data_IF_845479732825
#
_entry.id   IF_845479732825
#
_cell.length_a   1.000
_cell.length_b   1.000
_cell.length_c   1.000
_cell.angle_alpha   90.00
_cell.angle_beta   90.00
_cell.angle_gamma   90.00
#
_symmetry.space_group_name_H-M   'P 1'
#
loop_
_entity.id
_entity.type
_entity.pdbx_description
1 polymer ?
#
# COMPACT_ATOMS: atom_id res chain seq x y z
N UNK A 1 13.09 -20.71 0.79
CA UNK A 1 15.27 -21.06 1.72
C UNK A 1 15.66 -19.46 1.56
N UNK A 2 16.15 -19.27 2.36
CA UNK A 2 17.26 -18.01 2.66
C UNK A 2 18.20 -17.75 1.06
N UNK A 3 18.62 -18.94 0.54
CA UNK A 3 19.30 -18.35 -0.66
C UNK A 3 18.87 -18.33 -2.12
N UNK A 4 17.29 -18.64 -2.07
CA UNK A 4 16.21 -18.09 -3.00
C UNK A 4 16.09 -16.55 -3.00
N UNK A 5 15.84 -16.22 -1.89
CA UNK A 5 15.64 -14.78 -1.20
C UNK A 5 16.92 -13.73 -1.93
N UNK A 6 17.94 -14.43 -1.49
CA UNK A 6 19.49 -13.59 -2.26
C UNK A 6 19.36 -13.48 -3.39
N UNK A 7 19.27 -14.79 -4.45
CA UNK A 7 19.17 -15.29 -5.55
C UNK A 7 18.30 -13.99 -6.36
N UNK A 8 16.73 -13.82 -5.65
CA UNK A 8 16.35 -12.42 -6.40
C UNK A 8 16.59 -11.22 -5.95
N UNK A 9 17.12 -10.70 -5.21
CA UNK A 9 17.65 -9.47 -4.37
C UNK A 9 19.05 -9.56 -5.83
N UNK A 10 19.51 -10.01 -5.99
CA UNK A 10 20.71 -9.69 -7.18
C UNK A 10 20.23 -9.87 -8.12
N UNK A 11 19.19 -10.52 -8.91
CA UNK A 11 18.61 -10.18 -10.30
C UNK A 11 18.00 -8.79 -10.17
N UNK A 12 16.83 -8.21 -9.39
CA UNK A 12 16.70 -7.61 -9.45
C UNK A 12 17.22 -6.46 -9.05
N UNK A 13 18.57 -6.26 -8.03
CA UNK A 13 19.41 -4.96 -8.16
C UNK A 13 19.94 -5.05 -9.86
N UNK A 14 20.48 -6.58 -10.39
CA UNK A 14 21.20 -6.15 -11.66
C UNK A 14 19.94 -5.12 -12.71
N UNK A 15 18.88 -5.99 -12.87
CA UNK A 15 17.66 -5.49 -13.71
C UNK A 15 17.82 -3.90 -13.34
N UNK A 16 17.58 -3.17 -12.14
CA UNK A 16 17.62 -2.09 -11.65
C UNK A 16 18.28 -1.43 -12.29
N UNK A 17 19.98 -2.03 -12.21
CA UNK A 17 21.19 -1.54 -12.96
C UNK A 17 21.27 -0.94 -14.02
N UNK A 18 20.57 -1.80 -15.03
CA UNK A 18 20.55 -1.90 -16.68
C UNK A 18 19.14 -0.90 -17.03
N UNK A 19 18.13 -0.75 -16.26
CA UNK A 19 17.06 0.36 -16.04
C UNK A 19 17.84 1.60 -15.90
N UNK A 20 18.75 1.95 -15.12
CA UNK A 20 19.47 3.28 -14.69
C UNK A 20 20.52 3.42 -15.70
N UNK A 21 21.40 2.53 -16.21
CA UNK A 21 22.28 2.84 -17.25
C UNK A 21 21.33 3.90 -18.43
N UNK A 22 19.78 2.52 -18.77
CA UNK A 22 19.39 2.38 -20.03
C UNK A 22 18.92 4.07 -19.90
N UNK A 23 18.50 4.85 -18.59
CA UNK A 23 17.50 6.17 -18.18
C UNK A 23 18.83 7.15 -18.31
N UNK A 24 19.97 6.79 -17.95
CA UNK A 24 20.96 7.66 -18.21
C UNK A 24 22.02 8.05 -19.70
N UNK A 25 21.56 6.86 -20.55
CA UNK A 25 21.47 6.66 -22.34
C UNK A 25 20.79 7.57 -22.54
N UNK A 26 19.16 7.06 -22.54
CA UNK A 26 18.18 7.66 -23.10
C UNK A 26 17.18 9.10 -22.51
N UNK A 27 17.98 9.13 -21.43
CA UNK A 27 16.53 10.62 -20.38
C UNK A 27 17.89 11.27 -20.43
N UNK A 28 18.77 11.30 -19.81
CA UNK A 28 20.33 11.85 -19.53
C UNK A 28 19.43 12.17 -17.88
N UNK A 29 19.17 11.06 -17.07
CA UNK A 29 18.86 10.74 -15.66
C UNK A 29 19.89 9.99 -15.48
N UNK A 30 20.67 10.19 -13.91
CA UNK A 30 21.85 9.64 -13.30
C UNK A 30 20.71 9.23 -12.15
N UNK A 31 20.78 8.21 -11.94
CA UNK A 31 19.79 7.45 -10.32
C UNK A 31 21.47 7.39 -9.61
N UNK A 32 21.28 7.56 -8.64
CA UNK A 32 22.54 7.26 -7.10
C UNK A 32 22.17 5.81 -6.58
N UNK A 33 23.08 4.90 -5.77
CA UNK A 33 22.94 4.18 -5.28
C UNK A 33 21.76 3.67 -4.81
N UNK A 34 21.34 4.62 -4.09
CA UNK A 34 19.92 4.43 -3.09
C UNK A 34 18.77 4.48 -3.96
N UNK A 35 18.68 5.36 -5.22
CA UNK A 35 17.70 5.22 -6.10
C UNK A 35 17.30 4.09 -6.95
N UNK A 36 18.99 3.45 -7.01
CA UNK A 36 18.71 1.93 -7.89
C UNK A 36 18.36 1.26 -6.55
N UNK A 37 18.33 1.20 -5.69
CA UNK A 37 18.24 0.24 -4.62
C UNK A 37 16.73 -0.03 -4.24
N UNK A 38 16.18 1.44 -4.68
CA UNK A 38 14.78 1.77 -4.61
C UNK A 38 14.21 1.38 -5.43
N UNK A 39 14.87 1.46 -6.81
CA UNK A 39 14.39 0.73 -8.14
C UNK A 39 14.34 -0.91 -8.06
N UNK A 40 15.37 -1.20 -7.53
CA UNK A 40 15.18 -2.68 -7.25
C UNK A 40 14.09 -3.13 -6.50
N UNK A 41 14.09 -2.65 -5.32
CA UNK A 41 12.94 -2.97 -4.19
C UNK A 41 11.64 -2.60 -5.09
N UNK A 42 11.41 -1.75 -5.92
CA UNK A 42 10.15 -1.65 -6.86
C UNK A 42 10.16 -2.73 -7.86
N UNK A 43 10.78 -2.94 -8.94
CA UNK A 43 11.08 -4.38 -9.29
C UNK A 43 10.67 -5.64 -8.69
N UNK A 44 11.36 -5.94 -7.53
CA UNK A 44 10.53 -7.47 -6.81
C UNK A 44 9.12 -6.99 -6.29
N UNK A 45 8.34 -5.95 -6.15
CA UNK A 45 7.50 -5.75 -5.37
C UNK A 45 6.60 -5.65 -6.78
N UNK A 46 6.89 -5.22 -7.89
CA UNK A 46 6.11 -5.55 -9.04
C UNK A 46 6.07 -6.53 -9.60
N UNK A 47 6.80 -7.09 -9.89
CA UNK A 47 7.09 -8.72 -10.49
C UNK A 47 6.12 -9.58 -9.87
N UNK A 48 5.12 -9.49 -10.79
CA UNK A 48 3.87 -10.79 -10.74
C UNK A 48 4.63 -12.07 -10.83
N UNK A 49 4.42 -12.29 -9.43
CA UNK A 49 5.23 -13.73 -9.51
C UNK A 49 4.21 -14.98 -9.60
N UNK A 50 4.78 -15.82 -11.42
CA UNK A 50 4.74 -16.84 -10.71
C UNK A 50 5.18 -17.77 -10.23
N UNK A 51 5.80 -17.65 -9.00
CA UNK A 51 6.43 -18.76 -7.91
C UNK A 51 5.23 -18.87 -7.31
N UNK A 52 3.67 -18.93 -7.17
CA UNK A 52 2.96 -19.73 -6.32
C UNK A 52 3.56 -20.33 -5.30
N UNK A 53 4.62 -21.26 -5.16
CA UNK A 53 4.96 -22.02 -4.51
C UNK A 53 5.93 -21.64 -2.77
N UNK A 54 6.63 -20.29 -3.16
CA UNK A 54 7.48 -20.24 -1.70
C UNK A 54 6.67 -19.02 -0.88
N UNK A 55 5.04 -18.85 -1.14
CA UNK A 55 4.82 -17.54 -0.73
C UNK A 55 3.17 -18.26 -0.71
N UNK A 56 2.52 -19.09 -0.84
CA UNK A 56 0.80 -19.88 -0.51
C UNK A 56 0.87 -19.39 1.10
N UNK A 57 1.10 -19.69 1.60
CA UNK A 57 0.63 -19.24 3.50
C UNK A 57 0.75 -17.73 3.58
N UNK A 58 2.00 -17.09 3.42
CA UNK A 58 1.97 -15.95 3.57
C UNK A 58 1.03 -14.90 3.00
N UNK A 59 0.62 -15.27 1.60
CA UNK A 59 -0.46 -14.87 0.70
C UNK A 59 -1.90 -15.14 1.28
N UNK A 60 -2.07 -16.31 1.91
CA UNK A 60 -3.20 -16.88 2.50
C UNK A 60 -3.45 -15.74 4.05
N UNK A 61 -2.31 -15.41 4.52
CA UNK A 61 -2.52 -14.83 5.81
C UNK A 61 -2.79 -13.42 5.46
N UNK A 62 -1.92 -13.04 4.25
CA UNK A 62 -2.17 -11.55 4.12
C UNK A 62 -3.32 -11.42 3.36
N UNK A 63 -4.34 -12.09 2.57
CA UNK A 63 -5.60 -11.92 1.96
C UNK A 63 -6.50 -12.44 3.32
N UNK A 64 -6.44 -12.97 4.36
CA UNK A 64 -7.66 -12.73 5.53
C UNK A 64 -6.74 -12.06 6.18
N UNK A 65 -6.17 -11.15 6.13
CA UNK A 65 -5.90 -9.91 7.47
C UNK A 65 -6.28 -9.11 6.65
N UNK A 66 -6.29 -8.90 5.03
CA UNK A 66 -7.02 -7.77 4.26
C UNK A 66 -8.83 -8.16 4.38
N UNK A 67 -9.35 -9.22 4.06
CA UNK A 67 -10.53 -9.36 4.51
C UNK A 67 -11.06 -9.07 5.41
N UNK A 68 -10.59 -9.62 6.52
CA UNK A 68 -10.79 -9.40 8.22
C UNK A 68 -10.80 -7.48 8.38
N UNK A 69 -9.91 -6.95 7.55
CA UNK A 69 -10.20 -5.40 7.36
C UNK A 69 -11.33 -4.46 6.93
N UNK A 70 -11.67 -5.16 5.34
CA UNK A 70 -12.35 -4.50 4.97
C UNK A 70 -14.09 -4.96 5.32
N UNK A 71 -14.40 -6.19 6.23
CA UNK A 71 -15.43 -6.64 6.88
C UNK A 71 -15.73 -5.61 7.83
N UNK A 72 -14.66 -4.95 8.52
CA UNK A 72 -14.87 -3.55 9.05
C UNK A 72 -15.81 -2.24 8.56
N UNK A 73 -15.27 -2.18 7.59
CA UNK A 73 -15.75 -1.20 6.93
C UNK A 73 -17.71 -1.28 6.61
N UNK A 74 -17.46 -3.22 5.58
CA UNK A 74 -18.95 -3.16 5.60
C UNK A 74 -19.98 -3.37 6.54
N UNK A 75 -18.96 -3.54 7.54
CA UNK A 75 -19.89 -4.07 9.19
C UNK A 75 -20.02 -2.28 9.60
N UNK A 76 -19.71 -1.55 8.98
CA UNK A 76 -20.28 0.06 9.53
C UNK A 76 -21.84 0.69 8.53
N UNK A 77 -21.18 2.05 8.46
CA UNK A 77 -21.68 2.62 7.76
C UNK A 77 -21.24 3.27 6.14
N UNK A 78 -20.23 2.41 5.80
CA UNK A 78 -19.40 2.66 4.81
C UNK A 78 -20.05 1.71 3.61
N UNK A 79 -20.29 2.32 2.51
CA UNK A 79 -20.57 0.88 1.61
C UNK A 79 -19.55 1.24 0.38
N UNK A 80 -19.01 -0.29 0.11
CA UNK A 80 -17.84 -0.32 -0.35
C UNK A 80 -19.09 -1.07 -2.62
N UNK A 81 -18.08 -0.13 -3.03
CA UNK A 81 -19.24 0.03 -4.50
C UNK A 81 -18.41 -1.40 -5.20
N UNK A 82 -16.82 -1.60 -5.33
CA UNK A 82 -16.42 -2.75 -6.03
C UNK A 82 -15.08 -3.34 -5.30
N UNK A 83 -16.11 -4.24 -4.05
CA UNK A 83 -15.04 -4.90 -2.92
C UNK A 83 -14.14 -5.81 -3.53
N UNK A 84 -14.39 -6.94 -4.55
CA UNK A 84 -13.09 -7.49 -5.14
C UNK A 84 -12.24 -6.67 -5.89
N UNK A 85 -12.34 -5.27 -6.33
CA UNK A 85 -11.23 -4.63 -7.25
C UNK A 85 -10.39 -4.19 -5.97
N UNK A 86 -11.51 -3.77 -5.16
CA UNK A 86 -10.58 -2.85 -3.72
C UNK A 86 -9.74 -4.29 -3.38
N UNK A 87 -10.00 -4.98 -2.35
CA UNK A 87 -9.43 -6.33 -2.48
C UNK A 87 -8.01 -6.58 -3.35
N UNK A 88 -8.51 -7.08 -4.45
CA UNK A 88 -7.25 -6.93 -5.23
C UNK A 88 -6.13 -5.56 -5.48
N UNK A 89 -6.50 -4.83 -5.25
CA UNK A 89 -6.04 -3.29 -5.09
C UNK A 89 -4.92 -3.11 -3.96
N UNK A 90 -5.78 -3.34 -3.04
CA UNK A 90 -4.96 -3.66 -1.25
C UNK A 90 -3.83 -4.51 -1.45
N UNK A 91 -4.40 -5.85 -1.64
CA UNK A 91 -3.13 -6.77 -2.08
C UNK A 91 -2.02 -6.85 -2.59
N UNK A 92 -2.37 -5.88 -4.18
CA UNK A 92 -1.18 -5.10 -4.72
C UNK A 92 -0.16 -4.27 -3.80
N UNK A 93 -0.77 -3.50 -3.06
CA UNK A 93 -0.28 -2.25 -2.78
C UNK A 93 -0.15 -2.86 -1.07
N UNK A 94 -0.31 -3.86 -0.53
CA UNK A 94 0.27 -4.41 1.05
C UNK A 94 1.13 -5.14 1.05
N UNK A 95 1.52 -5.85 -0.26
CA UNK A 95 2.67 -6.75 -0.66
C UNK A 95 3.86 -5.58 -0.91
N UNK A 96 3.80 -4.42 -1.43
CA UNK A 96 5.04 -3.90 -1.46
C UNK A 96 4.81 -3.07 -0.20
N UNK A 97 4.16 -2.59 0.65
CA UNK A 97 4.37 -2.04 1.65
C UNK A 97 5.36 -2.98 2.60
N UNK A 98 4.44 -4.13 2.70
CA UNK A 98 5.05 -4.96 3.59
C UNK A 98 6.40 -5.36 3.27
N UNK A 99 6.86 -5.64 1.62
CA UNK A 99 8.37 -5.80 1.52
C UNK A 99 9.45 -4.24 1.95
N UNK A 100 8.56 -2.77 1.65
CA UNK A 100 9.67 -1.82 2.70
C UNK A 100 9.52 -2.14 3.65
N UNK A 101 8.63 -2.77 4.23
CA UNK A 101 8.82 -2.81 6.21
C UNK A 101 10.26 -3.37 6.47
N UNK A 102 9.75 -4.78 5.47
CA UNK A 102 11.24 -6.19 5.92
C UNK A 102 12.16 -5.18 5.99
N UNK A 103 12.62 -4.47 4.91
CA UNK A 103 13.71 -3.27 4.44
C UNK A 103 13.90 -2.52 4.86
N UNK A 104 13.37 -1.66 6.31
CA UNK A 104 13.14 -0.64 6.69
C UNK A 104 13.09 0.52 5.56
N UNK A 105 12.76 0.72 4.52
CA UNK A 105 12.53 1.87 3.33
C UNK A 105 11.68 2.33 3.86
N UNK A 106 11.69 3.56 4.06
CA UNK A 106 10.14 4.53 4.78
C UNK A 106 9.53 5.25 3.23
N UNK A 107 8.18 4.92 3.54
CA UNK A 107 7.27 5.56 2.70
C UNK A 107 7.20 6.69 3.16
N UNK A 108 6.86 8.41 2.37
CA UNK A 108 6.44 9.02 2.38
C UNK A 108 5.11 9.60 1.51
N UNK A 109 4.13 10.03 2.21
CA UNK A 109 3.06 10.02 1.46
C UNK A 109 2.69 11.78 1.13
N UNK A 110 2.96 12.43 0.45
CA UNK A 110 2.66 13.76 0.17
C UNK A 110 1.38 14.18 0.26
N UNK A 111 0.45 13.42 0.30
CA UNK A 111 -1.27 13.66 0.43
C UNK A 111 -1.42 13.35 2.05
N UNK A 112 -0.71 12.72 2.93
CA UNK A 112 -1.23 12.46 4.39
C UNK A 112 -1.72 14.05 5.03
N UNK A 113 -1.49 14.90 4.96
CA UNK A 113 -1.69 16.12 5.77
C UNK A 113 -3.25 16.35 5.01
N UNK A 114 -3.20 16.60 3.59
CA UNK A 114 -4.78 16.60 3.03
C UNK A 114 -5.56 15.03 3.49
N UNK A 115 -5.47 14.14 3.17
CA UNK A 115 -6.25 13.36 3.66
C UNK A 115 -6.76 13.35 5.29
N UNK A 116 -5.74 14.01 6.68
CA UNK A 116 -5.86 13.92 7.59
C UNK A 116 -6.91 14.80 7.90
N UNK A 117 -7.07 16.01 6.86
CA UNK A 117 -7.73 17.18 6.91
C UNK A 117 -9.16 17.24 6.35
N UNK A 118 -9.31 16.84 5.61
CA UNK A 118 -10.23 16.66 4.46
C UNK A 118 -10.89 15.44 4.43
N UNK A 119 -10.46 14.61 4.65
CA UNK A 119 -10.87 13.14 5.00
C UNK A 119 -10.92 12.13 6.38
N UNK A 120 -10.91 13.33 7.62
CA UNK A 120 -10.42 13.18 8.92
C UNK A 120 -10.90 11.84 9.27
N UNK A 121 -12.87 11.55 9.55
CA UNK A 121 -13.26 10.27 9.32
C UNK A 121 -12.57 8.95 9.18
N UNK A 122 -12.69 9.11 8.03
CA UNK A 122 -12.30 7.93 7.13
C UNK A 122 -10.64 7.66 7.50
N UNK A 123 -10.12 8.80 7.98
CA UNK A 123 -8.65 8.46 8.26
C UNK A 123 -8.81 7.93 9.45
N UNK A 124 -9.33 8.24 10.36
CA UNK A 124 -9.69 7.87 11.79
C UNK A 124 -10.02 6.29 11.54
N UNK A 125 -10.94 6.14 11.04
CA UNK A 125 -11.70 4.84 11.01
C UNK A 125 -10.79 3.69 10.27
N UNK A 126 -10.17 3.88 8.92
CA UNK A 126 -9.36 3.40 8.45
C UNK A 126 -7.79 2.73 9.55
N UNK A 127 -7.39 4.20 10.52
CA UNK A 127 -5.97 3.79 11.32
C UNK A 127 -6.70 2.94 12.52
N UNK A 128 -8.23 3.25 12.82
CA UNK A 128 -8.15 1.80 13.91
C UNK A 128 -8.73 0.80 13.18
N UNK A 129 -8.90 0.34 12.46
CA UNK A 129 -9.35 -1.10 11.51
C UNK A 129 -8.14 -1.05 11.36
N UNK A 130 -6.88 -0.64 10.96
CA UNK A 130 -5.51 -1.12 10.42
C UNK A 130 -4.95 -1.58 11.30
N UNK A 131 -5.32 -2.10 12.89
CA UNK A 131 -4.78 -2.76 14.08
C UNK A 131 -5.25 -3.79 13.59
N UNK A 132 -6.10 -4.37 12.80
CA UNK A 132 -6.15 -6.32 12.47
C UNK A 132 -4.90 -6.38 11.70
N UNK A 133 -4.53 -5.17 10.98
CA UNK A 133 -3.08 -5.44 9.70
C UNK A 133 -2.23 -5.49 10.70
N UNK A 134 -1.95 -4.60 11.51
CA UNK A 134 -0.45 -4.72 12.12
C UNK A 134 -0.29 -5.68 13.02
N UNK A 135 -1.50 -6.05 13.76
CA UNK A 135 -1.39 -7.26 14.37
C UNK A 135 -0.72 -8.79 13.35
N UNK A 136 -1.64 -9.09 12.67
CA UNK A 136 -1.61 -10.00 11.78
C UNK A 136 -0.32 -10.23 10.77
N UNK A 137 0.83 -8.67 10.90
CA UNK A 137 1.75 -8.79 9.90
C UNK A 137 2.77 -8.73 10.47
N UNK A 138 2.63 -7.97 12.24
CA UNK A 138 3.83 -7.96 13.00
C UNK A 138 4.34 -6.65 12.43
N UNK A 139 3.95 -5.75 11.91
CA UNK A 139 4.25 -4.30 11.32
C UNK A 139 3.29 -2.95 12.46
N UNK A 140 4.05 -1.73 12.17
CA UNK A 140 3.94 -0.78 12.42
C UNK A 140 3.36 0.05 11.04
N UNK A 141 2.28 0.50 11.11
CA UNK A 141 1.73 0.88 9.76
C UNK A 141 1.43 2.84 10.31
N UNK A 142 2.85 3.38 9.55
CA UNK A 142 2.67 5.11 9.95
C UNK A 142 1.47 5.88 9.69
N UNK A 143 0.88 6.93 9.91
CA UNK A 143 0.04 8.10 8.74
C UNK A 143 0.34 7.87 7.63
N UNK A 144 1.50 7.86 7.26
CA UNK A 144 1.45 7.56 5.65
C UNK A 144 0.92 6.58 5.30
N UNK A 145 1.17 5.28 5.86
CA UNK A 145 0.83 4.32 5.41
C UNK A 145 -0.98 3.88 5.67
N UNK A 146 -1.18 4.77 6.49
CA UNK A 146 -2.71 4.83 6.83
C UNK A 146 -3.29 5.77 5.75
N UNK A 147 -2.62 6.80 4.89
CA UNK A 147 -2.85 7.88 4.17
C UNK A 147 -3.16 7.09 2.68
N UNK A 148 -2.35 6.31 2.29
CA UNK A 148 -2.73 5.28 1.27
C UNK A 148 -3.38 4.27 1.39
N UNK A 149 -4.16 3.69 2.02
CA UNK A 149 -5.26 2.59 2.73
C UNK A 149 -6.39 3.68 2.61
N UNK A 150 -6.28 4.71 3.30
CA UNK A 150 -7.34 5.58 2.80
C UNK A 150 -8.02 5.87 1.38
N UNK A 151 -6.78 6.12 0.82
CA UNK A 151 -7.08 6.48 -0.34
C UNK A 151 -7.87 5.25 -1.15
N UNK A 152 -7.36 4.14 -1.33
CA UNK A 152 -7.72 3.36 -1.71
C UNK A 152 -9.20 3.27 -1.12
N UNK A 153 -9.84 3.08 0.02
CA UNK A 153 -10.71 2.90 0.67
C UNK A 153 -12.29 3.63 0.51
N UNK A 154 -11.56 5.18 0.30
CA UNK A 154 -12.13 6.24 -0.22
C UNK A 154 -12.88 6.28 -1.74
N UNK A 155 -11.17 5.72 -2.89
CA UNK A 155 -11.91 5.62 -4.02
C UNK A 155 -12.84 4.79 -4.32
N UNK A 156 -13.26 3.58 -3.80
CA UNK A 156 -14.33 2.73 -3.46
C UNK A 156 -15.45 2.68 -3.37
N UNK A 157 -15.60 3.79 -2.13
CA UNK A 157 -17.03 4.23 -1.74
C UNK A 157 -17.52 4.70 -2.63
N UNK A 158 -18.90 4.38 -2.25
CA UNK A 158 -20.23 5.29 -3.28
C UNK A 158 -20.30 6.28 -2.94
N UNK A 159 -20.07 7.50 -4.38
CA UNK A 159 -20.00 8.80 -4.08
C UNK A 159 -21.50 9.28 -3.11
N UNK A 160 -22.46 9.10 -3.08
CA UNK A 160 -23.21 9.34 -1.78
C UNK A 160 -22.69 10.08 -0.71
N UNK A 161 -21.48 9.03 -0.11
CA UNK A 161 -20.82 9.16 1.22
C UNK A 161 -20.02 10.03 1.37
N UNK A 162 -19.25 10.30 0.29
CA UNK A 162 -17.79 11.13 0.00
C UNK A 162 -18.30 12.84 0.22
N UNK A 163 -19.83 12.69 -0.43
CA UNK A 163 -20.63 14.33 -0.66
C UNK A 163 -21.09 14.68 0.58
N UNK A 164 -21.59 13.59 1.49
CA UNK A 164 -21.78 14.02 3.04
C UNK A 164 -21.04 14.32 3.92
N UNK A 165 -19.69 14.03 3.90
CA UNK A 165 -18.90 14.47 4.75
C UNK A 165 -18.15 15.82 4.74
N UNK A 166 -18.61 16.45 3.23
CA UNK A 166 -17.94 17.48 2.95
C UNK A 166 -19.26 18.50 3.30
N UNK A 167 -20.45 17.99 3.65
CA UNK A 167 -21.16 19.16 3.84
C UNK A 167 -21.64 18.77 5.18
N UNK A 168 -20.69 18.19 6.42
CA UNK A 168 -20.87 18.00 7.56
C UNK A 168 -19.86 18.95 7.95
N UNK A 169 -18.87 19.11 7.46
CA UNK A 169 -18.02 20.73 8.01
C UNK A 169 -18.36 22.01 7.34
N UNK A 170 -19.23 21.96 6.29
CA UNK A 170 -20.23 23.44 5.99
C UNK A 170 -20.62 23.95 7.51
N UNK A 171 -21.68 22.78 7.61
CA UNK A 171 -22.74 23.19 9.20
C UNK A 171 -22.00 23.46 10.75
N UNK A 172 -20.50 23.54 10.94
CA UNK A 172 -19.74 23.00 12.06
C UNK A 172 -19.27 24.61 12.57
N UNK A 173 -19.31 25.61 11.35
CA UNK A 173 -18.80 26.76 11.20
C UNK A 173 -19.67 27.58 11.17
N UNK A 174 -20.86 27.53 11.41
CA UNK A 174 -22.12 28.75 11.29
C UNK A 174 -22.30 28.78 12.99
#
# INVERSE_FOLDING_TARGET
SQEFSIIRKRIAYRGAMLLSERMEHELDIRLNDIEISLLAVLLLSYRKDKDIHATSQDFAQLQEALEAFLWRFEASSYEIENRDDLLRNLLTHCKALLFRKTYGIMSKNPLTRLIKTKYADLFTFTKSSAVILEEAWFVTLTDDDIAYLTIHIGGSLKNSQAEQQDNRQIYLVC
#
